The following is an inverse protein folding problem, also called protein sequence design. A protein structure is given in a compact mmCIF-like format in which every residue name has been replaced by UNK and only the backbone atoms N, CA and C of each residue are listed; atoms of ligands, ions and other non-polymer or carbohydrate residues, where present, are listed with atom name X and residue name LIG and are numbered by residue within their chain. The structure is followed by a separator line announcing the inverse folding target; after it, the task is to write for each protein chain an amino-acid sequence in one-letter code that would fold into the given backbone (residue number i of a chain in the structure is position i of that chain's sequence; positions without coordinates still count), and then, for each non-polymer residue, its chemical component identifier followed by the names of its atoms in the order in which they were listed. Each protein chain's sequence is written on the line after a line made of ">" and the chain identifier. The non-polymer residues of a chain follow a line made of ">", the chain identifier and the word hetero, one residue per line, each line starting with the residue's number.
data_IF_754667949971
#
_entry.id   IF_754667949971
#
_cell.length_a   1.000
_cell.length_b   1.000
_cell.length_c   1.000
_cell.angle_alpha   90.00
_cell.angle_beta   90.00
_cell.angle_gamma   90.00
#
_symmetry.space_group_name_H-M   'P 1'
#
loop_
_entity.id
_entity.type
_entity.pdbx_description
1 polymer ?
#
# COMPACT_ATOMS: atom_id res chain seq x y z
N UNK A 1 -20.14 18.16 45.23
CA UNK A 1 -20.49 17.05 44.47
C UNK A 1 -20.53 17.49 43.07
N UNK A 2 -20.80 18.74 42.50
CA UNK A 2 -21.11 19.23 41.20
C UNK A 2 -20.51 19.69 40.68
N UNK A 3 -18.85 20.14 41.57
CA UNK A 3 -17.55 20.62 41.37
C UNK A 3 -16.80 19.84 40.70
N UNK A 4 -16.94 18.32 41.59
CA UNK A 4 -16.24 17.36 40.90
C UNK A 4 -16.31 16.65 39.64
N UNK A 5 -17.95 16.56 39.55
CA UNK A 5 -18.42 16.30 37.90
C UNK A 5 -17.97 17.10 36.68
N UNK A 6 -17.70 18.61 37.04
CA UNK A 6 -17.57 19.69 35.91
C UNK A 6 -15.79 19.52 35.66
N UNK A 7 -15.34 18.88 36.80
CA UNK A 7 -14.26 18.64 36.77
C UNK A 7 -13.34 17.70 35.97
N UNK A 8 -14.20 16.47 36.12
CA UNK A 8 -14.27 15.39 35.51
C UNK A 8 -14.93 15.32 33.87
N UNK A 9 -15.67 16.20 33.72
CA UNK A 9 -16.10 16.73 32.27
C UNK A 9 -14.93 17.23 31.50
N UNK A 10 -14.25 17.84 32.40
CA UNK A 10 -13.09 18.70 31.62
C UNK A 10 -12.09 17.89 31.56
N UNK A 11 -11.43 17.33 32.37
CA UNK A 11 -10.53 16.33 32.05
C UNK A 11 -10.68 15.33 30.80
N UNK A 12 -11.89 14.70 30.72
CA UNK A 12 -12.24 14.02 29.72
C UNK A 12 -12.64 14.40 28.23
N UNK A 13 -12.71 16.24 28.34
CA UNK A 13 -12.78 16.80 26.92
C UNK A 13 -11.34 17.06 26.20
N UNK A 14 -10.25 17.19 27.21
CA UNK A 14 -9.17 17.41 26.91
C UNK A 14 -8.41 16.32 26.08
N UNK A 15 -8.57 15.17 26.88
CA UNK A 15 -8.04 13.23 26.15
C UNK A 15 -8.69 13.48 25.09
N UNK A 16 -9.62 13.68 24.85
CA UNK A 16 -9.95 13.34 23.23
C UNK A 16 -9.82 13.93 22.47
N UNK A 17 -8.78 15.27 22.43
CA UNK A 17 -8.14 15.61 21.10
C UNK A 17 -6.88 15.21 20.21
N UNK A 18 -6.31 14.04 20.97
CA UNK A 18 -5.07 13.34 20.54
C UNK A 18 -5.20 12.30 19.53
N UNK A 19 -6.51 12.15 18.93
CA UNK A 19 -6.67 10.99 17.87
C UNK A 19 -5.80 11.82 16.79
N UNK A 20 -4.82 10.90 16.39
CA UNK A 20 -3.77 11.06 15.12
C UNK A 20 -4.34 9.99 14.58
N UNK A 21 -5.54 10.38 13.30
CA UNK A 21 -6.01 9.56 12.73
C UNK A 21 -5.25 9.45 11.53
N UNK A 22 -3.99 8.51 11.27
CA UNK A 22 -2.86 8.01 10.24
C UNK A 22 -3.85 7.42 9.48
N UNK A 23 -3.69 7.99 8.05
CA UNK A 23 -4.46 7.65 6.66
C UNK A 23 -4.16 5.87 6.66
N UNK A 24 -5.25 5.13 6.47
CA UNK A 24 -5.64 3.79 6.83
C UNK A 24 -5.21 3.26 5.69
N UNK A 25 -5.02 4.25 4.10
CA UNK A 25 -4.73 3.31 2.79
C UNK A 25 -3.81 4.06 2.22
N UNK A 26 -3.04 3.72 1.34
CA UNK A 26 -2.37 4.47 0.12
C UNK A 26 -3.03 3.96 -0.95
N UNK A 27 -3.05 5.52 -2.34
CA UNK A 27 -3.16 6.00 -3.21
C UNK A 27 -2.69 5.52 -4.38
N UNK A 28 -2.22 4.77 -5.23
CA UNK A 28 -0.98 4.66 -6.04
C UNK A 28 -1.52 4.67 -7.05
N UNK A 29 -0.69 4.85 -8.05
CA UNK A 29 -0.82 5.27 -9.98
C UNK A 29 0.53 4.59 -10.28
N UNK A 30 -0.17 4.07 -11.16
CA UNK A 30 1.07 3.27 -12.19
C UNK A 30 1.32 4.32 -13.27
N UNK A 31 2.57 4.28 -13.02
CA UNK A 31 3.78 5.42 -14.11
C UNK A 31 4.19 3.99 -15.53
N UNK A 32 5.16 2.82 -14.85
CA UNK A 32 5.28 1.85 -15.52
C UNK A 32 5.31 0.13 -15.42
N UNK A 33 5.04 -0.33 -16.30
CA UNK A 33 5.14 -1.93 -16.38
C UNK A 33 6.01 -2.51 -16.81
N UNK A 34 6.35 -2.86 -16.30
CA UNK A 34 8.06 -4.36 -16.88
C UNK A 34 7.36 -5.75 -16.97
N UNK A 35 8.20 -6.68 -17.60
CA UNK A 35 8.33 -8.18 -17.62
C UNK A 35 9.75 -8.27 -18.02
N UNK A 36 9.66 -9.56 -17.11
CA UNK A 36 11.14 -10.27 -17.54
C UNK A 36 11.64 -10.44 -18.65
N UNK A 37 12.45 -10.00 -19.67
CA UNK A 37 12.74 -10.78 -20.89
C UNK A 37 13.87 -11.53 -20.56
N UNK A 38 14.49 -12.65 -22.16
CA UNK A 38 15.10 -13.35 -21.67
C UNK A 38 16.59 -13.00 -21.15
N UNK A 39 17.20 -13.94 -20.61
CA UNK A 39 18.34 -13.42 -20.13
C UNK A 39 18.24 -12.14 -18.57
N UNK A 40 16.97 -12.13 -18.22
CA UNK A 40 17.10 -11.18 -16.71
C UNK A 40 16.99 -10.26 -17.16
N UNK A 41 16.75 -9.17 -18.51
CA UNK A 41 16.72 -8.24 -18.74
C UNK A 41 15.66 -7.79 -18.25
N UNK A 42 15.10 -6.00 -18.59
CA UNK A 42 13.73 -5.45 -18.10
C UNK A 42 13.40 -5.05 -19.35
N UNK A 43 12.17 -5.79 -19.74
CA UNK A 43 11.29 -4.19 -21.02
C UNK A 43 10.36 -4.04 -21.03
N UNK A 44 9.21 -3.25 -21.20
CA UNK A 44 8.42 -2.57 -21.13
C UNK A 44 7.13 -3.89 -21.49
N UNK A 45 6.27 -3.84 -20.59
CA UNK A 45 5.19 -5.08 -21.15
C UNK A 45 4.32 -4.40 -21.99
N UNK A 46 2.96 -5.63 -22.83
CA UNK A 46 2.43 -4.85 -23.35
C UNK A 46 1.22 -4.51 -22.97
N UNK A 47 1.25 -5.16 -21.64
CA UNK A 47 0.20 -4.60 -20.74
C UNK A 47 0.37 -2.59 -19.73
N UNK A 48 1.70 -2.51 -20.17
CA UNK A 48 1.74 -1.01 -20.00
C UNK A 48 1.04 -0.06 -20.84
N UNK A 49 0.12 -0.20 -21.83
CA UNK A 49 -0.68 0.84 -22.46
C UNK A 49 -1.97 0.59 -21.74
N UNK A 50 -2.56 -0.38 -21.16
CA UNK A 50 -3.57 -0.78 -20.24
C UNK A 50 -3.30 -0.20 -19.01
N UNK A 51 -2.85 -0.24 -18.01
CA UNK A 51 -2.49 0.17 -17.43
C UNK A 51 -1.59 1.38 -16.35
N UNK A 52 -0.80 1.90 -17.38
CA UNK A 52 -0.06 3.00 -17.50
C UNK A 52 -1.58 4.24 -17.15
N UNK A 53 -0.86 5.27 -16.16
CA UNK A 53 -1.80 6.15 -15.57
C UNK A 53 -3.33 5.70 -14.57
N UNK A 54 -3.53 4.17 -14.53
CA UNK A 54 -4.59 3.35 -13.49
C UNK A 54 -4.15 3.70 -12.56
N UNK A 55 -5.12 3.92 -11.50
CA UNK A 55 -4.69 4.08 -10.05
C UNK A 55 -5.54 2.99 -9.58
N UNK A 56 -4.96 2.22 -8.00
CA UNK A 56 -5.38 1.76 -7.16
C UNK A 56 -5.33 1.92 -5.18
N UNK A 57 -5.86 1.19 -4.93
CA UNK A 57 -5.73 1.87 -3.02
C UNK A 57 -5.29 0.40 -2.59
N UNK A 58 -4.58 0.39 -1.90
CA UNK A 58 -3.45 -0.49 -0.98
C UNK A 58 -4.03 -0.11 0.66
N UNK A 59 -4.93 -1.24 1.47
CA UNK A 59 -4.77 -1.05 3.24
C UNK A 59 -3.50 -1.38 3.44
N UNK A 60 -3.25 -0.12 4.62
CA UNK A 60 -2.39 -0.58 5.44
C UNK A 60 -2.63 -0.91 6.63
N UNK A 61 -3.75 -1.36 7.08
CA UNK A 61 -4.05 -2.75 7.90
C UNK A 61 -4.17 -3.71 7.59
N UNK A 62 -4.60 -4.07 6.50
CA UNK A 62 -4.95 -5.54 6.02
C UNK A 62 -3.69 -6.20 4.61
N UNK A 63 -3.08 -5.12 4.18
CA UNK A 63 -2.11 -5.40 3.01
C UNK A 63 -3.15 -5.22 1.79
N UNK A 64 -4.48 -5.36 1.75
CA UNK A 64 -5.26 -6.03 0.47
C UNK A 64 -4.93 -4.20 -0.62
N UNK A 65 -5.27 -4.93 -2.30
CA UNK A 65 -5.22 -4.10 -3.13
C UNK A 65 -6.58 -4.08 -3.70
N UNK A 66 -7.11 -2.68 -4.01
CA UNK A 66 -8.45 -2.73 -4.31
C UNK A 66 -8.30 -1.84 -5.26
N UNK A 67 -8.31 -2.51 -6.81
CA UNK A 67 -8.53 -1.45 -7.79
C UNK A 67 -8.27 -2.51 -9.41
N UNK A 68 -8.60 -1.59 -10.52
CA UNK A 68 -8.38 -2.79 -11.62
C UNK A 68 -7.06 -3.36 -12.24
N UNK A 69 -6.41 -2.41 -11.57
CA UNK A 69 -4.42 -3.27 -12.25
C UNK A 69 -4.35 -3.76 -11.56
N UNK A 70 -4.01 -4.10 -10.41
CA UNK A 70 -3.56 -5.34 -9.74
C UNK A 70 -4.26 -5.77 -8.52
N UNK A 71 -5.47 -5.99 -8.60
CA UNK A 71 -6.71 -6.43 -7.88
C UNK A 71 -6.28 -7.95 -7.19
N UNK A 72 -6.07 -7.52 -5.73
CA UNK A 72 -5.71 -8.79 -5.10
C UNK A 72 -7.77 -9.93 -5.18
N UNK A 73 -7.47 -10.41 -6.58
CA UNK A 73 -8.71 -10.97 -6.60
C UNK A 73 -8.42 -12.26 -5.49
N UNK A 74 -9.11 -12.53 -4.74
CA UNK A 74 -9.23 -14.17 -3.93
C UNK A 74 -7.98 -14.31 -3.60
N UNK A 75 -6.99 -14.01 -2.90
CA UNK A 75 -5.96 -14.83 -2.24
C UNK A 75 -6.56 -15.85 -1.39
N UNK A 76 -5.38 -16.94 -0.98
CA UNK A 76 -5.66 -17.52 0.17
C UNK A 76 -5.03 -16.35 1.41
N UNK A 77 -4.70 -15.43 1.24
CA UNK A 77 -4.21 -14.86 2.18
C UNK A 77 -3.22 -13.58 1.81
N UNK A 78 -4.06 -12.53 2.76
CA UNK A 78 -2.56 -11.12 2.54
C UNK A 78 -2.43 -10.78 3.91
N UNK A 79 -1.18 -10.17 4.35
CA UNK A 79 -0.16 -10.23 5.02
C UNK A 79 0.68 -8.97 4.90
N UNK A 80 0.81 -8.11 5.83
CA UNK A 80 1.39 -7.06 6.01
C UNK A 80 2.84 -7.52 6.65
N UNK A 81 3.97 -7.41 5.93
CA UNK A 81 5.20 -8.44 6.56
C UNK A 81 6.02 -7.24 7.06
N UNK A 82 6.08 -5.49 6.76
CA UNK A 82 6.76 -4.45 7.07
C UNK A 82 5.65 -3.61 7.09
N UNK A 83 5.23 -2.72 8.28
CA UNK A 83 4.06 -1.54 8.31
C UNK A 83 4.22 -0.65 7.49
N UNK A 84 5.63 -0.34 7.30
CA UNK A 84 6.24 1.03 6.52
C UNK A 84 6.13 1.89 7.63
N UNK A 85 7.54 2.81 7.98
CA UNK A 85 7.44 3.87 8.92
C UNK A 85 8.79 4.89 8.15
N UNK A 86 8.97 6.01 8.84
CA UNK A 86 10.03 6.86 8.75
C UNK A 86 11.52 6.27 7.80
N UNK A 87 11.72 4.73 8.18
CA UNK A 87 13.41 4.34 8.47
C UNK A 87 13.03 3.26 7.43
N UNK A 88 11.65 2.51 7.43
CA UNK A 88 11.31 1.50 6.75
C UNK A 88 10.38 1.29 5.59
N UNK A 89 10.63 0.40 4.67
CA UNK A 89 9.50 0.54 3.65
C UNK A 89 8.36 -0.28 4.03
N UNK A 90 6.47 0.45 3.54
CA UNK A 90 5.51 -0.70 3.71
C UNK A 90 5.58 -1.80 2.73
N UNK A 91 5.49 -3.39 3.18
CA UNK A 91 5.37 -4.24 2.53
C UNK A 91 4.03 -4.98 2.74
N UNK A 92 3.69 -5.49 1.81
CA UNK A 92 2.57 -6.72 1.69
C UNK A 92 2.43 -7.76 0.63
N UNK A 93 2.20 -8.53 1.25
CA UNK A 93 2.15 -9.98 0.69
C UNK A 93 0.80 -10.51 0.32
N UNK A 94 0.37 -11.00 -0.74
CA UNK A 94 -0.29 -11.86 -1.11
C UNK A 94 -0.42 -13.00 -1.40
N UNK A 95 -0.96 -13.87 -1.31
CA UNK A 95 -0.55 -15.30 -1.53
C UNK A 95 -1.41 -16.05 -1.83
N UNK A 96 -1.93 -16.85 -2.94
CA UNK A 96 -2.21 -17.38 -4.20
C UNK A 96 -1.57 -18.57 -3.85
N UNK A 97 -2.67 -19.57 -4.62
CA UNK A 97 -2.84 -21.25 -5.13
C UNK A 97 -0.95 -21.65 -6.02
N UNK A 98 -0.99 -20.74 -6.85
CA UNK A 98 -0.44 -20.29 -8.05
C UNK A 98 0.58 -19.55 -7.70
N UNK A 99 0.97 -18.49 -6.99
CA UNK A 99 1.93 -17.66 -7.09
C UNK A 99 1.58 -16.96 -5.84
N UNK A 100 2.79 -15.84 -5.61
CA UNK A 100 2.33 -14.64 -4.75
C UNK A 100 2.38 -13.09 -5.32
N UNK A 101 2.18 -12.50 -4.83
CA UNK A 101 1.71 -10.94 -4.95
C UNK A 101 2.49 -10.11 -4.44
N UNK A 102 3.28 -9.25 -4.51
CA UNK A 102 4.46 -8.62 -3.22
C UNK A 102 3.85 -7.09 -3.95
N UNK A 103 3.63 -6.11 -3.12
CA UNK A 103 3.56 -4.54 -3.19
C UNK A 103 4.73 -4.18 -1.91
N UNK A 104 6.18 -3.15 -2.43
CA UNK A 104 6.34 -2.59 -1.42
C UNK A 104 6.48 -0.97 -1.69
N UNK A 105 6.11 0.16 -0.45
CA UNK A 105 6.10 1.41 -0.71
C UNK A 105 7.24 1.91 -0.32
N UNK A 106 8.22 2.44 -0.44
CA UNK A 106 9.18 2.95 -0.04
C UNK A 106 8.78 4.69 0.93
N UNK A 107 8.00 3.65 2.17
CA UNK A 107 7.34 4.53 3.26
C UNK A 107 8.32 5.91 4.19
N UNK A 108 9.98 5.62 4.11
CA UNK A 108 10.83 6.41 4.39
C UNK A 108 10.98 7.55 3.24
N UNK A 109 10.66 7.65 2.30
CA UNK A 109 10.70 8.86 1.15
C UNK A 109 9.92 9.72 1.87
N UNK A 110 10.31 10.92 2.45
CA UNK A 110 9.67 12.06 3.20
C UNK A 110 9.07 13.17 2.13
N UNK A 111 8.78 12.60 0.82
CA UNK A 111 7.72 12.81 -0.10
C UNK A 111 6.59 12.92 -0.22
N UNK A 112 5.50 13.85 -0.63
CA UNK A 112 4.31 13.52 -0.35
C UNK A 112 3.88 12.15 -1.42
N UNK A 113 4.39 12.13 -2.59
CA UNK A 113 4.41 10.95 -3.25
C UNK A 113 5.98 9.64 -3.17
N UNK A 114 5.30 8.83 -2.68
CA UNK A 114 6.34 7.34 -2.54
C UNK A 114 6.19 6.59 -3.13
N UNK A 115 7.07 6.76 -3.30
CA UNK A 115 7.66 5.11 -4.45
C UNK A 115 7.16 4.30 -4.51
N UNK A 116 6.71 3.15 -5.21
CA UNK A 116 6.67 1.36 -5.15
C UNK A 116 6.78 0.92 -6.57
N UNK A 117 7.04 -0.35 -6.05
CA UNK A 117 7.44 -1.33 -6.68
C UNK A 117 6.39 -2.80 -6.39
N UNK A 118 5.80 -3.12 -7.48
CA UNK A 118 5.11 -4.61 -7.17
C UNK A 118 4.83 -5.45 -7.95
N UNK A 119 4.98 -6.75 -8.03
CA UNK A 119 5.32 -7.71 -8.51
C UNK A 119 3.76 -8.35 -8.51
N UNK A 120 3.21 -8.73 -9.79
CA UNK A 120 1.93 -9.34 -9.90
C UNK A 120 2.12 -10.55 -9.54
N UNK A 121 0.99 -11.46 -9.31
CA UNK A 121 1.13 -12.86 -9.46
C UNK A 121 1.95 -13.82 -10.14
N UNK A 122 3.10 -14.61 -9.40
CA UNK A 122 3.72 -15.09 -10.03
C UNK A 122 5.07 -14.08 -10.27
N UNK A 123 5.44 -13.19 -10.32
CA UNK A 123 6.23 -12.16 -10.76
C UNK A 123 6.40 -11.59 -11.79
N UNK A 124 5.14 -11.81 -13.16
CA UNK A 124 5.51 -11.91 -14.88
C UNK A 124 5.58 -10.47 -14.87
N UNK A 125 4.29 -9.34 -13.95
CA UNK A 125 5.06 -8.25 -14.05
C UNK A 125 5.88 -7.47 -13.12
N UNK A 126 6.17 -6.74 -13.52
CA UNK A 126 7.08 -5.65 -12.29
C UNK A 126 5.93 -4.08 -12.96
N UNK A 127 5.53 -3.79 -11.33
CA UNK A 127 4.87 -2.76 -11.81
C UNK A 127 5.32 -1.57 -10.96
N UNK A 128 5.56 -0.06 -11.34
CA UNK A 128 6.43 0.89 -10.71
C UNK A 128 5.86 2.12 -10.85
N UNK A 129 5.46 2.59 -9.71
CA UNK A 129 4.40 4.45 -9.81
C UNK A 129 4.99 4.84 -8.40
N UNK A 130 3.95 5.78 -8.24
CA UNK A 130 3.84 6.62 -6.73
C UNK A 130 2.58 6.56 -6.12
N UNK A 131 2.83 6.17 -5.11
CA UNK A 131 1.72 6.54 -3.76
C UNK A 131 1.15 7.59 -2.87
N UNK A 132 0.08 7.70 -2.64
CA UNK A 132 -0.08 8.99 -1.33
C UNK A 132 -0.60 8.12 0.05
#
# INVERSE_FOLDING_TARGET
>A
MIVRMIVACFVLFVVSFNAVAGDLTYTCKIINVYELANYGSLKHSDLEKQFKGTGFVISRVTGEIIGVAVPTLLPRSTKIVIKGDDENPFRSIADYKDGVQLIEIYAFVPQEEKPFIALSIGGTEIITGLCK
#
